data_IF_924798275667
#
_entry.id   IF_924798275667
#
_cell.length_a   1.000
_cell.length_b   1.000
_cell.length_c   1.000
_cell.angle_alpha   90.00
_cell.angle_beta   90.00
_cell.angle_gamma   90.00
#
_symmetry.space_group_name_H-M   'P 1'
#
loop_
_entity.id
_entity.type
_entity.pdbx_description
1 polymer ?
#
# COMPACT_ATOMS: atom_id res chain seq x y z
N UNK A 1 -22.26 66.01 71.24
CA UNK A 1 -23.15 64.76 71.34
C UNK A 1 -24.75 64.85 71.96
N UNK A 2 -23.95 64.84 73.56
CA UNK A 2 -24.96 65.01 74.49
C UNK A 2 -25.57 66.36 74.73
N UNK A 3 -24.60 67.09 74.60
CA UNK A 3 -25.36 68.78 75.01
C UNK A 3 -26.09 69.05 73.71
N UNK A 4 -26.11 68.36 72.20
CA UNK A 4 -27.13 68.87 71.33
C UNK A 4 -28.37 67.81 71.18
N UNK A 5 -28.64 66.93 72.25
CA UNK A 5 -29.93 66.40 72.88
C UNK A 5 -31.02 67.04 73.76
N UNK A 6 -29.91 67.24 74.74
CA UNK A 6 -30.56 68.20 75.90
C UNK A 6 -31.46 69.65 74.84
N UNK A 7 -31.01 70.06 74.00
CA UNK A 7 -31.51 71.18 73.58
C UNK A 7 -33.15 71.27 72.80
N UNK A 8 -33.55 69.64 72.96
CA UNK A 8 -34.53 69.40 72.56
C UNK A 8 -35.63 69.30 73.57
N UNK A 9 -35.28 69.21 74.89
CA UNK A 9 -36.25 68.97 76.22
C UNK A 9 -36.77 70.76 76.33
N UNK A 10 -38.32 70.57 76.90
CA UNK A 10 -38.82 71.66 77.29
C UNK A 10 -38.14 71.65 79.18
N UNK A 11 -38.07 72.96 79.46
CA UNK A 11 -37.50 73.53 81.20
C UNK A 11 -38.12 72.03 82.00
N UNK A 12 -39.38 72.10 81.75
CA UNK A 12 -39.92 70.92 82.82
C UNK A 12 -39.92 69.59 82.72
N UNK A 13 -38.83 69.22 81.64
CA UNK A 13 -38.94 67.65 81.82
C UNK A 13 -37.18 67.54 82.02
N UNK A 14 -36.82 68.54 81.71
CA UNK A 14 -35.40 68.21 82.67
C UNK A 14 -35.18 68.01 83.74
N UNK A 15 -36.49 68.09 84.76
CA UNK A 15 -36.94 67.83 85.97
C UNK A 15 -37.28 66.43 86.34
N UNK A 16 -37.90 65.62 85.20
CA UNK A 16 -38.02 64.47 85.29
C UNK A 16 -36.88 62.92 85.66
N UNK A 17 -37.06 62.52 86.87
CA UNK A 17 -35.93 61.58 87.23
C UNK A 17 -36.15 60.26 86.09
N UNK A 18 -37.07 60.05 85.66
CA UNK A 18 -37.33 59.02 84.87
C UNK A 18 -36.18 59.35 83.22
N UNK A 19 -36.22 60.52 82.88
CA UNK A 19 -35.35 60.42 81.44
C UNK A 19 -33.92 60.85 82.37
N UNK A 20 -33.91 61.72 83.91
CA UNK A 20 -32.35 61.76 84.25
C UNK A 20 -32.29 61.11 85.69
N UNK A 21 -32.24 59.49 85.44
CA UNK A 21 -31.87 59.04 86.80
C UNK A 21 -30.56 59.51 87.48
N UNK A 22 -30.63 59.13 88.78
CA UNK A 22 -29.68 59.83 90.16
C UNK A 22 -28.64 58.90 90.00
N UNK A 23 -29.03 57.73 88.76
CA UNK A 23 -27.44 56.94 88.83
C UNK A 23 -26.68 56.84 87.88
N UNK A 24 -25.50 56.56 87.77
CA UNK A 24 -24.81 56.35 86.56
C UNK A 24 -24.33 55.05 85.98
N UNK A 25 -24.78 54.32 85.21
CA UNK A 25 -24.62 53.57 84.21
C UNK A 25 -23.08 53.33 83.73
N UNK A 26 -22.10 52.88 84.97
CA UNK A 26 -20.59 52.13 84.65
C UNK A 26 -20.74 51.35 83.84
N UNK A 27 -20.28 51.31 82.53
CA UNK A 27 -20.59 50.29 81.83
C UNK A 27 -19.04 49.56 81.80
N UNK A 28 -18.83 48.77 82.72
CA UNK A 28 -17.27 47.41 82.66
C UNK A 28 -16.51 47.71 81.27
N UNK A 29 -15.85 48.22 81.59
CA UNK A 29 -14.69 48.15 80.10
C UNK A 29 -14.35 46.66 80.31
N UNK A 30 -14.41 46.11 79.03
CA UNK A 30 -14.36 45.03 78.08
C UNK A 30 -13.19 45.29 78.23
N UNK A 31 -11.91 44.14 79.04
CA UNK A 31 -11.01 44.18 78.70
C UNK A 31 -9.96 43.45 77.68
N UNK A 32 -10.21 44.11 76.79
CA UNK A 32 -9.43 43.44 75.13
C UNK A 32 -8.03 42.94 75.77
N UNK A 33 -7.74 41.70 76.69
CA UNK A 33 -6.51 42.04 76.67
C UNK A 33 -5.84 41.00 75.64
N UNK A 34 -5.32 41.49 74.89
CA UNK A 34 -4.95 41.52 73.80
C UNK A 34 -3.82 39.74 73.14
N UNK A 35 -4.68 38.91 73.56
CA UNK A 35 -4.02 37.70 73.35
C UNK A 35 -4.98 37.34 71.55
N UNK A 36 -6.08 37.45 72.44
CA UNK A 36 -7.52 36.40 71.63
C UNK A 36 -7.59 37.48 69.63
N UNK A 37 -7.31 38.28 69.65
CA UNK A 37 -7.01 38.99 68.45
C UNK A 37 -5.68 38.53 67.85
N UNK A 38 -4.69 38.25 68.78
CA UNK A 38 -3.17 37.64 67.84
C UNK A 38 -3.80 35.98 67.45
N UNK A 39 -4.26 35.56 68.28
CA UNK A 39 -4.64 34.01 68.01
C UNK A 39 -5.44 34.21 66.73
N UNK A 40 -6.81 34.78 66.30
CA UNK A 40 -7.33 34.87 65.73
C UNK A 40 -6.72 35.23 64.29
N UNK A 41 -6.22 36.18 64.59
CA UNK A 41 -4.91 36.56 63.21
C UNK A 41 -4.06 35.59 62.57
N UNK A 42 -3.26 34.50 63.34
CA UNK A 42 -2.49 33.46 63.39
C UNK A 42 -3.52 32.64 62.65
N UNK A 43 -4.33 31.86 63.18
CA UNK A 43 -5.51 30.77 62.91
C UNK A 43 -6.27 31.68 61.23
N UNK A 44 -6.32 32.64 60.60
CA UNK A 44 -6.38 33.28 59.56
C UNK A 44 -4.95 32.95 59.03
N UNK A 45 -4.11 33.31 59.33
CA UNK A 45 -2.94 32.97 58.73
C UNK A 45 -2.91 31.46 57.97
N UNK A 46 -2.43 30.76 59.06
CA UNK A 46 -3.01 29.45 58.78
C UNK A 46 -3.87 28.59 57.87
N UNK A 47 -4.81 28.83 58.04
CA UNK A 47 -6.02 29.08 56.64
C UNK A 47 -5.34 29.36 55.61
N UNK A 48 -4.93 30.51 55.11
CA UNK A 48 -4.36 30.99 54.07
C UNK A 48 -3.24 30.39 53.67
N UNK A 49 -2.61 29.74 54.31
CA UNK A 49 -1.51 29.15 54.16
C UNK A 49 -1.49 27.53 53.62
N UNK A 50 -2.86 27.16 54.48
CA UNK A 50 -3.17 25.60 54.22
C UNK A 50 -3.72 25.78 52.27
N UNK A 51 -4.81 27.09 52.49
CA UNK A 51 -5.58 27.30 51.28
C UNK A 51 -4.54 27.36 50.07
N UNK A 52 -3.19 28.63 50.41
CA UNK A 52 -2.18 28.29 49.42
C UNK A 52 -1.60 27.66 49.22
N UNK A 53 -0.90 26.19 49.58
CA UNK A 53 -0.37 25.13 49.79
C UNK A 53 -0.89 23.69 48.67
N UNK A 54 -2.46 23.77 49.37
CA UNK A 54 -2.89 23.09 48.67
C UNK A 54 -3.42 23.62 47.37
N UNK A 55 -3.77 24.58 47.21
CA UNK A 55 -4.05 25.52 45.45
C UNK A 55 -2.67 25.43 44.70
N UNK A 56 -1.63 25.43 45.40
CA UNK A 56 -0.41 25.44 44.50
C UNK A 56 0.17 23.86 44.54
N UNK A 57 0.02 22.29 44.98
CA UNK A 57 -0.04 21.27 45.01
C UNK A 57 -0.99 21.03 43.99
N UNK A 58 -1.99 21.21 43.96
CA UNK A 58 -3.58 20.73 43.41
C UNK A 58 -2.66 21.42 41.78
N UNK A 59 -2.28 22.79 41.35
CA UNK A 59 -1.84 22.97 40.49
C UNK A 59 -0.67 22.69 39.73
N UNK A 60 0.46 21.99 40.42
CA UNK A 60 1.65 21.57 40.32
C UNK A 60 1.46 20.04 39.50
N UNK A 61 0.41 19.33 40.25
CA UNK A 61 -0.27 17.59 39.79
C UNK A 61 -1.34 17.81 38.80
N UNK A 62 -2.11 19.35 38.48
CA UNK A 62 -2.81 19.24 37.22
C UNK A 62 -1.21 19.35 35.90
N UNK A 63 -0.54 20.08 35.74
CA UNK A 63 0.25 20.78 34.94
C UNK A 63 1.14 19.29 34.82
N UNK A 64 1.70 18.40 35.46
CA UNK A 64 1.97 17.32 35.90
C UNK A 64 1.74 16.47 34.63
N UNK A 65 0.36 15.99 35.29
CA UNK A 65 -0.92 15.04 34.38
C UNK A 65 -0.77 15.31 32.85
N UNK A 66 -1.08 17.69 32.83
CA UNK A 66 -0.81 17.30 31.12
C UNK A 66 0.25 17.39 30.80
N UNK A 67 1.54 17.71 30.83
CA UNK A 67 3.08 17.71 30.83
C UNK A 67 2.77 15.87 30.41
N UNK A 68 2.86 14.63 30.79
CA UNK A 68 2.55 13.26 30.51
C UNK A 68 1.64 13.15 29.43
N UNK A 69 0.69 14.00 29.52
CA UNK A 69 -0.40 13.49 28.18
C UNK A 69 0.13 14.01 26.98
N UNK A 70 0.66 15.03 26.78
CA UNK A 70 1.27 15.72 26.00
C UNK A 70 2.37 15.05 25.41
N UNK A 71 3.03 14.65 25.97
CA UNK A 71 4.36 13.48 25.99
C UNK A 71 3.93 12.03 25.07
N UNK A 72 3.04 11.86 25.61
CA UNK A 72 2.59 10.21 25.12
C UNK A 72 1.47 11.04 23.51
N UNK A 73 1.28 11.91 23.34
CA UNK A 73 0.63 12.68 22.09
C UNK A 73 1.71 12.86 21.13
N UNK A 74 2.86 13.55 21.58
CA UNK A 74 3.64 13.54 20.82
C UNK A 74 4.79 12.38 20.00
N UNK A 75 4.75 11.44 21.28
CA UNK A 75 5.42 10.17 20.65
C UNK A 75 4.33 9.67 19.56
N UNK A 76 3.07 9.75 20.03
CA UNK A 76 1.94 9.28 18.93
C UNK A 76 1.89 9.89 17.61
N UNK A 77 2.58 11.18 17.47
CA UNK A 77 2.65 12.16 16.48
C UNK A 77 4.14 11.51 15.69
N UNK A 78 5.21 11.16 16.27
CA UNK A 78 6.27 10.77 15.50
C UNK A 78 5.98 9.36 14.94
N UNK A 79 5.42 8.72 15.77
CA UNK A 79 4.70 7.16 15.10
C UNK A 79 4.14 7.36 13.65
N UNK A 80 2.99 8.35 14.51
CA UNK A 80 2.30 8.09 12.77
C UNK A 80 3.08 8.85 11.94
N UNK A 81 3.79 9.92 11.71
CA UNK A 81 4.41 10.51 10.92
C UNK A 81 5.71 9.41 9.81
N UNK A 82 6.33 8.42 10.86
CA UNK A 82 6.94 7.13 10.30
C UNK A 82 6.07 6.10 9.48
N UNK A 83 4.47 5.92 9.59
CA UNK A 83 3.99 5.39 9.57
C UNK A 83 3.65 6.07 7.81
N UNK A 84 3.07 7.40 7.88
CA UNK A 84 3.01 8.37 6.90
C UNK A 84 4.04 7.64 5.58
N UNK A 85 5.34 7.71 6.18
CA UNK A 85 6.86 8.14 5.37
C UNK A 85 6.40 6.41 4.46
N UNK A 86 6.40 5.28 5.66
CA UNK A 86 6.38 3.70 5.47
C UNK A 86 5.15 3.66 4.07
N UNK A 87 4.10 3.96 4.02
CA UNK A 87 2.85 3.90 3.48
C UNK A 87 3.54 4.68 1.95
N UNK A 88 4.13 5.85 2.04
CA UNK A 88 4.50 6.45 0.69
C UNK A 88 5.43 5.86 -0.12
N UNK A 89 6.67 5.06 0.57
CA UNK A 89 7.47 4.20 0.09
C UNK A 89 6.85 2.80 -0.37
N UNK A 90 5.96 1.97 0.22
CA UNK A 90 5.25 1.36 -0.15
C UNK A 90 4.23 1.66 -1.68
N UNK A 91 3.49 2.46 -1.16
CA UNK A 91 2.48 3.01 -2.49
C UNK A 91 3.97 2.97 -3.66
N UNK A 92 4.60 3.62 -3.49
CA UNK A 92 6.22 3.59 -4.59
C UNK A 92 6.62 2.72 -5.47
N UNK A 93 6.93 1.39 -4.27
CA UNK A 93 7.00 0.34 -4.56
C UNK A 93 6.27 -0.52 -5.36
N UNK A 94 4.65 -0.65 -5.36
CA UNK A 94 3.84 -1.27 -6.03
C UNK A 94 3.53 -0.45 -7.58
N UNK A 95 4.05 0.57 -7.33
CA UNK A 95 3.85 1.36 -8.89
C UNK A 95 4.53 0.74 -9.68
N UNK A 96 6.03 1.08 -8.95
CA UNK A 96 7.15 0.32 -9.39
C UNK A 96 7.21 -1.53 -9.96
N UNK A 97 6.68 -2.17 -9.17
CA UNK A 97 6.33 -3.45 -9.12
C UNK A 97 5.03 -3.83 -10.37
N UNK A 98 3.99 -2.69 -10.54
CA UNK A 98 3.22 -2.83 -11.57
C UNK A 98 3.57 -2.94 -13.07
N UNK A 99 4.44 -1.84 -12.91
CA UNK A 99 5.11 -0.89 -14.22
C UNK A 99 6.22 -1.83 -14.55
N UNK A 100 6.62 -2.41 -13.86
CA UNK A 100 7.65 -3.72 -14.44
C UNK A 100 7.09 -4.69 -15.10
N UNK A 101 5.87 -4.65 -14.21
CA UNK A 101 4.87 -6.20 -14.56
C UNK A 101 4.21 -6.64 -15.84
N UNK A 102 3.81 -5.07 -15.97
CA UNK A 102 2.92 -4.72 -17.17
C UNK A 102 4.11 -4.95 -18.75
N UNK A 103 5.57 -3.83 -18.53
CA UNK A 103 6.05 -4.24 -19.51
C UNK A 103 6.83 -5.57 -19.67
N UNK A 104 7.17 -5.97 -18.74
CA UNK A 104 7.20 -7.79 -19.48
C UNK A 104 6.36 -8.31 -19.61
N UNK A 105 5.11 -8.56 -19.52
CA UNK A 105 3.31 -8.64 -19.82
C UNK A 105 4.20 -8.41 -21.66
N UNK A 106 3.90 -7.41 -21.98
CA UNK A 106 3.82 -6.47 -23.20
C UNK A 106 4.86 -6.88 -24.30
N UNK A 107 6.39 -7.16 -23.42
CA UNK A 107 7.63 -7.85 -24.43
C UNK A 107 7.07 -9.18 -25.08
N UNK A 108 6.32 -10.06 -23.76
CA UNK A 108 6.10 -11.49 -23.57
C UNK A 108 4.91 -11.63 -24.77
N UNK A 109 3.96 -10.61 -24.83
CA UNK A 109 2.98 -10.93 -26.03
C UNK A 109 3.80 -10.65 -27.39
N UNK A 110 4.60 -9.36 -27.46
CA UNK A 110 4.84 -9.29 -28.84
C UNK A 110 5.97 -9.72 -29.38
N UNK A 111 6.84 -11.05 -28.58
CA UNK A 111 7.64 -11.91 -28.94
C UNK A 111 6.62 -13.13 -29.30
N UNK A 112 5.69 -13.39 -28.85
CA UNK A 112 4.81 -14.57 -29.09
C UNK A 112 3.88 -14.47 -30.35
N UNK A 113 3.83 -12.90 -30.64
CA UNK A 113 3.11 -12.70 -31.79
C UNK A 113 4.25 -12.84 -32.91
N UNK A 114 5.43 -12.48 -32.61
CA UNK A 114 6.81 -12.44 -33.65
C UNK A 114 6.69 -13.98 -33.98
N UNK A 115 6.88 -14.59 -32.80
CA UNK A 115 7.06 -16.48 -32.67
C UNK A 115 5.83 -17.29 -33.70
N UNK A 116 4.73 -16.64 -33.68
CA UNK A 116 3.04 -17.11 -34.13
C UNK A 116 3.79 -16.84 -35.72
N UNK A 117 3.89 -15.65 -36.07
CA UNK A 117 4.47 -15.32 -37.33
C UNK A 117 5.01 -16.11 -38.14
N UNK A 118 6.06 -16.17 -37.35
CA UNK A 118 7.34 -17.17 -37.73
C UNK A 118 7.29 -18.81 -38.05
N UNK A 119 6.04 -19.18 -37.03
CA UNK A 119 5.27 -20.78 -37.04
C UNK A 119 4.36 -20.77 -38.34
N UNK A 120 3.61 -19.73 -38.75
CA UNK A 120 3.17 -19.83 -39.78
C UNK A 120 3.32 -19.81 -41.30
N UNK A 121 4.56 -19.12 -41.05
CA UNK A 121 5.58 -18.54 -42.41
C UNK A 121 6.06 -19.88 -43.32
N UNK A 122 6.79 -21.02 -41.53
CA UNK A 122 7.26 -22.22 -41.81
C UNK A 122 6.44 -23.62 -42.19
N UNK A 123 5.18 -23.65 -41.71
CA UNK A 123 4.44 -24.02 -41.96
C UNK A 123 3.56 -24.10 -43.44
N UNK A 124 3.51 -22.92 -43.75
CA UNK A 124 3.36 -22.42 -45.81
C UNK A 124 4.62 -23.41 -46.48
N UNK A 125 5.72 -23.21 -45.92
CA UNK A 125 6.84 -23.68 -46.18
C UNK A 125 7.14 -25.10 -46.33
N UNK A 126 6.61 -25.65 -45.51
CA UNK A 126 6.19 -27.20 -45.25
C UNK A 126 5.39 -27.83 -46.21
N UNK A 127 4.22 -27.18 -46.31
CA UNK A 127 3.02 -27.97 -46.88
C UNK A 127 4.02 -27.55 -48.73
N UNK A 128 4.77 -26.18 -49.07
CA UNK A 128 4.85 -26.16 -50.36
C UNK A 128 6.01 -27.32 -50.78
N UNK A 129 7.07 -27.19 -49.66
CA UNK A 129 7.79 -28.89 -49.82
C UNK A 129 7.32 -30.14 -50.04
N UNK A 130 6.08 -30.18 -49.37
CA UNK A 130 4.93 -31.46 -49.64
C UNK A 130 4.50 -31.57 -50.41
N UNK A 131 4.63 -30.88 -51.30
CA UNK A 131 3.60 -30.79 -52.43
C UNK A 131 4.44 -31.01 -53.76
N UNK A 132 6.04 -30.41 -53.14
CA UNK A 132 6.87 -30.43 -54.61
C UNK A 132 6.87 -31.88 -54.87
N UNK A 133 7.40 -32.44 -53.41
CA UNK A 133 7.44 -34.20 -52.73
C UNK A 133 6.61 -34.89 -53.50
N UNK A 134 5.19 -34.47 -53.60
CA UNK A 134 4.48 -35.22 -54.82
C UNK A 134 4.46 -35.35 -56.19
N UNK A 135 4.75 -33.88 -56.39
CA UNK A 135 5.19 -33.83 -57.94
C UNK A 135 6.35 -34.67 -58.49
N UNK A 136 7.49 -34.93 -57.56
CA UNK A 136 8.48 -35.51 -58.09
C UNK A 136 8.12 -37.20 -58.28
N UNK A 137 7.90 -37.46 -57.13
CA UNK A 137 7.09 -38.92 -56.88
C UNK A 137 6.73 -39.38 -57.87
N UNK A 138 5.58 -38.54 -58.24
CA UNK A 138 4.51 -38.76 -59.93
C UNK A 138 5.56 -38.55 -60.76
N UNK A 139 6.62 -37.76 -61.31
CA UNK A 139 8.11 -37.93 -62.28
C UNK A 139 8.65 -39.24 -62.07
N UNK A 140 9.15 -39.52 -61.18
CA UNK A 140 9.89 -41.01 -60.87
C UNK A 140 8.98 -41.87 -61.29
N UNK A 141 7.62 -41.92 -60.49
CA UNK A 141 6.76 -43.35 -61.36
C UNK A 141 6.49 -43.35 -62.86
N UNK A 142 6.45 -42.70 -63.56
CA UNK A 142 6.58 -41.92 -65.17
C UNK A 142 7.59 -42.38 -65.27
N UNK A 143 9.11 -42.02 -64.86
CA UNK A 143 10.20 -42.65 -65.39
C UNK A 143 10.47 -43.94 -65.42
N UNK A 144 10.08 -44.96 -63.65
CA UNK A 144 10.50 -46.48 -64.34
C UNK A 144 8.94 -46.46 -65.00
N UNK A 145 7.54 -46.57 -65.52
CA UNK A 145 7.45 -46.83 -66.39
C UNK A 145 8.15 -46.70 -68.22
N UNK A 146 8.62 -45.84 -68.00
CA UNK A 146 9.30 -45.69 -69.70
C UNK A 146 10.47 -46.60 -69.85
N UNK A 147 10.98 -46.96 -68.53
CA UNK A 147 12.73 -47.67 -68.85
C UNK A 147 11.89 -48.68 -68.42
N UNK A 148 10.82 -49.38 -67.76
CA UNK A 148 10.20 -50.75 -67.83
C UNK A 148 9.76 -51.45 -69.53
N UNK A 149 9.17 -49.94 -69.74
CA UNK A 149 9.02 -50.25 -71.42
C UNK A 149 9.87 -50.24 -72.18
N UNK A 150 11.35 -48.99 -71.81
CA UNK A 150 12.70 -49.47 -72.63
C UNK A 150 13.07 -50.92 -72.40
N UNK A 151 12.71 -51.78 -71.28
CA UNK A 151 13.48 -53.00 -71.20
C UNK A 151 12.85 -53.94 -72.01
N UNK A 152 11.38 -53.76 -72.00
CA UNK A 152 10.67 -54.81 -72.89
C UNK A 152 11.25 -55.08 -74.37
N UNK A 153 11.50 -53.49 -74.62
CA UNK A 153 11.71 -53.09 -76.45
C UNK A 153 13.35 -53.86 -76.38
N UNK A 154 14.27 -54.10 -75.79
CA UNK A 154 15.50 -54.35 -75.79
C UNK A 154 15.16 -55.92 -75.72
N UNK A 155 14.23 -56.48 -74.68
CA UNK A 155 14.23 -57.72 -74.94
C UNK A 155 14.10 -57.95 -75.94
N UNK A 156 12.82 -57.97 -76.66
CA UNK A 156 12.52 -58.37 -78.06
C UNK A 156 13.68 -58.11 -79.05
N UNK A 157 14.06 -56.71 -79.12
CA UNK A 157 15.62 -56.78 -79.70
C UNK A 157 16.59 -57.91 -79.63
N UNK A 158 16.91 -58.35 -78.26
CA UNK A 158 17.69 -59.41 -78.04
C UNK A 158 17.58 -60.69 -78.75
N UNK A 159 15.93 -60.95 -78.68
CA UNK A 159 15.29 -62.15 -79.12
C UNK A 159 15.47 -62.44 -80.60
N UNK A 160 15.04 -61.05 -81.35
CA UNK A 160 15.09 -61.09 -82.82
C UNK A 160 16.57 -61.36 -83.74
N UNK A 161 17.45 -60.68 -82.64
CA UNK A 161 18.98 -61.07 -83.27
C UNK A 161 19.07 -62.09 -82.66
N UNK A 162 18.88 -63.18 -81.90
CA UNK A 162 18.66 -64.48 -81.62
C UNK A 162 18.80 -65.04 -82.90
N UNK A 163 17.27 -64.54 -83.08
CA UNK A 163 16.91 -65.52 -84.77
C UNK A 163 17.54 -65.05 -85.69
N UNK A 164 18.24 -63.85 -85.78
CA UNK A 164 18.74 -63.41 -87.17
C UNK A 164 20.14 -64.18 -87.06
N UNK A 165 21.09 -64.53 -86.37
CA UNK A 165 22.38 -64.83 -86.01
C UNK A 165 21.74 -66.89 -85.93
N UNK A 166 20.84 -67.17 -85.39
CA UNK A 166 20.35 -68.45 -85.75
C UNK A 166 20.33 -69.02 -87.24
N UNK A 167 19.50 -67.76 -88.05
CA UNK A 167 19.07 -68.05 -89.43
C UNK A 167 20.63 -68.00 -90.35
N UNK A 168 21.26 -67.25 -90.19
CA UNK A 168 22.61 -67.00 -90.53
C UNK A 168 23.52 -68.18 -90.52
N UNK A 169 23.76 -68.72 -89.46
CA UNK A 169 24.48 -70.44 -89.07
C UNK A 169 24.00 -71.00 -89.41
N UNK A 170 22.59 -70.85 -90.39
CA UNK A 170 22.08 -72.65 -90.62
C UNK A 170 22.13 -72.17 -92.26
N UNK A 171 22.28 -71.07 -92.83
CA UNK A 171 22.73 -70.40 -94.25
C UNK A 171 23.98 -70.72 -94.35
N UNK A 172 24.71 -70.24 -93.50
CA UNK A 172 26.11 -70.84 -93.85
C UNK A 172 26.66 -71.87 -94.00
N UNK A 173 26.28 -72.77 -93.37
CA UNK A 173 25.99 -74.30 -93.01
C UNK A 173 25.38 -75.44 -94.33
N UNK A 174 24.52 -74.75 -94.62
CA UNK A 174 24.16 -75.59 -96.24
C UNK A 174 24.85 -74.89 -97.02
N UNK A 175 25.73 -73.69 -97.34
CA UNK A 175 26.97 -73.43 -98.20
C UNK A 175 28.08 -74.26 -98.15
N UNK A 176 28.71 -74.54 -97.15
CA UNK A 176 29.53 -75.35 -97.09
C UNK A 176 29.16 -76.95 -97.45
N UNK A 177 28.22 -77.32 -96.97
CA UNK A 177 28.02 -78.76 -97.92
C UNK A 177 27.35 -78.93 -99.21
N UNK A 178 27.94 -78.21 -100.01
CA UNK A 178 27.89 -77.99 -101.42
C UNK A 178 29.21 -78.25 -102.35
#
# INVERSE_FOLDING_TARGET
>A
MIAEREQLLLESELKKVELFPKFIVVRKQINNQSDEAGEWQGFIKDIKSTIRTTSAKLKGEIIQNMHSSLGKIDEGMEQNQKIIGLQEDLGNQIIKMKETYEAQYGDKQSNNLSVNQKVEALDAKVDSIHSQGKELNSKVEGLDSKVEGLDSKVMKLQDDMGFIKDSLTKLLQKQYKQ
#
